data_IF_594247379952
#
_entry.id   IF_594247379952
#
_cell.length_a   1.000
_cell.length_b   1.000
_cell.length_c   1.000
_cell.angle_alpha   90.00
_cell.angle_beta   90.00
_cell.angle_gamma   90.00
#
_symmetry.space_group_name_H-M   'P 1'
#
loop_
_entity.id
_entity.type
_entity.pdbx_description
1 polymer ?
#
# COMPACT_ATOMS: atom_id res chain seq x y z
N UNK A 1 37.68 -59.83 -60.41
CA UNK A 1 37.61 -58.67 -61.56
C UNK A 1 36.47 -57.32 -61.38
N UNK A 2 36.90 -56.55 -62.08
CA UNK A 2 36.92 -54.79 -61.62
C UNK A 2 35.99 -54.04 -61.53
N UNK A 3 35.87 -52.80 -61.05
CA UNK A 3 36.88 -52.15 -61.40
C UNK A 3 36.93 -50.48 -60.69
N UNK A 4 38.43 -50.17 -60.49
CA UNK A 4 38.39 -48.87 -59.85
C UNK A 4 38.16 -47.47 -60.75
N UNK A 5 37.68 -46.25 -60.72
CA UNK A 5 37.81 -45.23 -61.25
C UNK A 5 38.32 -44.07 -60.43
N UNK A 6 39.23 -43.64 -60.96
CA UNK A 6 40.08 -42.27 -59.91
C UNK A 6 39.66 -40.84 -59.28
N UNK A 7 39.52 -39.92 -58.76
CA UNK A 7 40.71 -39.09 -59.16
C UNK A 7 41.45 -37.94 -57.46
N UNK A 8 42.11 -37.69 -57.87
CA UNK A 8 43.35 -36.84 -57.17
C UNK A 8 42.64 -36.01 -56.21
N UNK A 9 43.04 -35.86 -55.14
CA UNK A 9 42.90 -34.92 -54.11
C UNK A 9 43.97 -33.80 -54.64
N UNK A 10 44.06 -32.45 -53.83
CA UNK A 10 45.20 -31.39 -53.77
C UNK A 10 44.48 -31.01 -52.40
N UNK A 11 46.23 -30.90 -51.49
CA UNK A 11 46.03 -30.66 -50.12
C UNK A 11 45.93 -29.09 -49.83
N UNK A 12 45.32 -28.98 -48.75
CA UNK A 12 45.53 -28.02 -47.77
C UNK A 12 46.33 -26.28 -48.14
N UNK A 13 45.86 -25.25 -47.39
CA UNK A 13 46.06 -24.08 -46.37
C UNK A 13 45.23 -24.35 -45.67
N UNK A 14 45.54 -23.55 -44.80
CA UNK A 14 44.97 -23.87 -43.02
C UNK A 14 44.17 -22.23 -43.33
N UNK A 15 42.93 -21.42 -43.05
CA UNK A 15 42.93 -20.38 -42.67
C UNK A 15 43.48 -20.22 -41.19
N UNK A 16 44.46 -18.64 -41.19
CA UNK A 16 45.24 -18.01 -40.00
C UNK A 16 44.11 -17.92 -39.17
N UNK A 17 44.50 -17.53 -37.67
CA UNK A 17 43.41 -16.87 -36.29
C UNK A 17 42.41 -16.33 -36.71
N UNK A 18 41.63 -16.37 -36.26
CA UNK A 18 40.35 -15.24 -36.68
C UNK A 18 40.86 -14.50 -34.94
N UNK A 19 40.69 -13.31 -35.82
CA UNK A 19 41.23 -12.13 -35.03
C UNK A 19 40.13 -12.20 -34.44
N UNK A 20 40.23 -12.14 -32.40
CA UNK A 20 39.26 -11.76 -31.76
C UNK A 20 39.21 -10.57 -31.23
N UNK A 21 38.13 -9.98 -32.07
CA UNK A 21 37.90 -8.35 -32.14
C UNK A 21 36.62 -7.91 -31.91
N UNK A 22 35.97 -9.25 -31.07
CA UNK A 22 34.26 -8.72 -30.66
C UNK A 22 34.75 -8.11 -29.12
N UNK A 23 35.64 -8.50 -28.67
CA UNK A 23 36.03 -7.85 -27.03
C UNK A 23 35.97 -6.37 -27.12
N UNK A 24 36.83 -6.30 -27.92
CA UNK A 24 37.72 -4.94 -28.18
C UNK A 24 37.00 -3.62 -28.65
N UNK A 25 35.27 -3.70 -28.75
CA UNK A 25 34.41 -2.50 -29.04
C UNK A 25 33.32 -2.11 -27.99
N UNK A 26 33.80 -2.74 -27.07
CA UNK A 26 33.26 -1.97 -25.52
C UNK A 26 33.46 -1.13 -24.95
N UNK A 27 35.18 -0.85 -25.40
CA UNK A 27 36.02 0.01 -24.27
C UNK A 27 36.05 1.38 -24.69
N UNK A 28 35.43 2.19 -25.74
CA UNK A 28 35.21 3.44 -26.30
C UNK A 28 34.13 3.85 -26.45
N UNK A 29 33.70 4.50 -24.94
CA UNK A 29 32.61 5.91 -25.41
C UNK A 29 32.54 6.60 -23.53
N UNK A 30 33.73 6.82 -23.27
CA UNK A 30 33.35 6.90 -21.91
C UNK A 30 33.16 8.48 -22.38
N UNK A 31 32.66 9.02 -23.49
CA UNK A 31 31.87 10.49 -23.78
C UNK A 31 30.67 10.16 -24.24
N UNK A 32 29.83 8.84 -24.32
CA UNK A 32 28.73 8.61 -24.46
C UNK A 32 27.89 8.89 -23.79
N UNK A 33 27.17 10.88 -24.03
CA UNK A 33 25.93 11.63 -23.66
C UNK A 33 25.13 10.73 -23.05
N UNK A 34 24.80 9.44 -23.93
CA UNK A 34 23.47 9.01 -23.68
C UNK A 34 23.52 8.12 -23.00
N UNK A 35 24.65 7.09 -22.68
CA UNK A 35 25.07 6.67 -21.56
C UNK A 35 25.26 7.10 -20.34
N UNK A 36 25.26 7.97 -20.16
CA UNK A 36 25.55 9.17 -19.15
C UNK A 36 24.13 9.48 -18.69
N UNK A 37 23.52 9.54 -19.68
CA UNK A 37 21.94 10.19 -19.50
C UNK A 37 21.16 9.18 -18.96
N UNK A 38 21.81 8.17 -19.30
CA UNK A 38 20.92 6.70 -18.92
C UNK A 38 20.45 6.64 -17.44
N UNK A 39 22.47 6.64 -17.40
CA UNK A 39 22.58 6.44 -15.58
C UNK A 39 22.11 7.45 -15.09
N UNK A 40 22.06 8.84 -14.88
CA UNK A 40 21.25 9.93 -14.40
C UNK A 40 19.39 9.59 -14.35
N UNK A 41 19.09 8.72 -15.31
CA UNK A 41 17.12 8.30 -15.28
C UNK A 41 17.68 6.93 -14.64
N UNK A 42 18.41 6.11 -14.57
CA UNK A 42 18.54 5.04 -13.31
C UNK A 42 18.50 5.24 -12.26
N UNK A 43 19.04 6.41 -11.77
CA UNK A 43 19.32 6.68 -10.45
C UNK A 43 18.48 7.58 -10.01
N UNK A 44 17.45 8.21 -10.87
CA UNK A 44 16.46 8.58 -10.22
C UNK A 44 14.89 7.58 -10.20
N UNK A 45 14.89 6.65 -10.97
CA UNK A 45 14.31 5.56 -11.19
C UNK A 45 14.10 4.77 -9.67
N UNK A 46 15.91 4.48 -9.34
CA UNK A 46 15.99 3.86 -8.16
C UNK A 46 15.39 4.60 -6.80
N UNK A 47 15.78 5.75 -6.77
CA UNK A 47 15.36 6.82 -5.80
C UNK A 47 13.86 6.57 -5.35
N UNK A 48 12.97 6.68 -6.54
CA UNK A 48 11.66 6.90 -6.72
C UNK A 48 11.05 5.70 -6.16
N UNK A 49 11.67 4.77 -7.00
CA UNK A 49 11.34 3.24 -6.52
C UNK A 49 11.41 3.31 -5.02
N UNK A 50 12.76 2.87 -4.49
CA UNK A 50 12.81 2.83 -2.70
C UNK A 50 12.01 3.44 -2.07
N UNK A 51 11.77 4.66 -2.57
CA UNK A 51 10.91 5.61 -1.79
C UNK A 51 9.17 5.17 -1.82
N UNK A 52 8.67 4.97 -2.88
CA UNK A 52 7.59 4.07 -3.39
C UNK A 52 7.77 2.34 -2.19
N UNK A 53 8.89 1.99 -2.26
CA UNK A 53 8.85 0.62 -1.49
C UNK A 53 8.79 1.24 0.02
N UNK A 54 9.38 1.90 0.73
CA UNK A 54 9.31 2.56 1.88
C UNK A 54 7.91 3.00 2.09
N UNK A 55 7.29 3.36 1.49
CA UNK A 55 5.31 3.83 1.72
C UNK A 55 4.58 2.50 1.63
N UNK A 56 4.97 1.86 1.13
CA UNK A 56 4.18 0.22 0.93
C UNK A 56 3.90 -0.41 2.27
N UNK A 57 5.40 -0.68 2.55
CA UNK A 57 5.91 -1.23 3.72
C UNK A 57 4.99 -0.57 4.95
N UNK A 58 5.05 0.92 4.99
CA UNK A 58 4.26 1.55 6.07
C UNK A 58 2.98 1.02 5.97
N UNK A 59 2.19 1.31 4.54
CA UNK A 59 1.34 0.86 4.35
C UNK A 59 0.13 -0.41 4.78
N UNK A 60 0.97 -1.10 4.57
CA UNK A 60 0.90 -2.59 5.37
C UNK A 60 0.82 -2.71 6.48
N UNK A 61 1.54 -2.29 7.42
CA UNK A 61 1.75 -2.21 8.95
C UNK A 61 0.24 -1.16 9.22
N UNK A 62 -0.10 -0.21 8.58
CA UNK A 62 -1.15 0.55 8.90
C UNK A 62 -2.55 -0.35 8.46
N UNK A 63 -2.59 -1.08 7.37
CA UNK A 63 -3.66 -1.99 7.08
C UNK A 63 -3.92 -2.92 8.27
N UNK A 64 -2.28 -3.41 8.67
CA UNK A 64 -2.58 -4.45 9.66
C UNK A 64 -3.16 -3.96 10.90
N UNK A 65 -2.62 -3.00 11.53
CA UNK A 65 -3.27 -2.91 12.74
C UNK A 65 -4.77 -2.18 12.27
N UNK A 66 -4.82 -1.66 11.36
CA UNK A 66 -6.14 -0.83 11.47
C UNK A 66 -7.23 -1.80 11.64
N UNK A 67 -6.93 -3.38 11.00
CA UNK A 67 -8.02 -4.42 11.02
C UNK A 67 -7.91 -4.93 12.56
N UNK A 68 -6.66 -4.75 13.18
CA UNK A 68 -6.64 -5.13 14.62
C UNK A 68 -7.38 -4.42 15.62
N UNK A 69 -7.86 -2.92 15.26
CA UNK A 69 -8.38 -1.84 15.93
C UNK A 69 -9.81 -2.00 15.37
N UNK A 70 -10.07 -2.16 14.60
CA UNK A 70 -11.70 -2.97 14.09
C UNK A 70 -12.50 -4.40 14.68
N UNK A 71 -11.16 -5.08 14.74
CA UNK A 71 -11.45 -6.50 15.85
C UNK A 71 -11.59 -6.17 16.96
N UNK A 72 -10.96 -5.50 17.27
CA UNK A 72 -11.18 -5.17 19.06
C UNK A 72 -12.25 -3.65 19.24
N UNK A 73 -12.70 -2.98 18.19
CA UNK A 73 -13.79 -2.50 18.27
C UNK A 73 -15.21 -4.14 18.00
N UNK A 74 -15.58 -4.72 17.49
CA UNK A 74 -16.15 -5.55 17.75
C UNK A 74 -16.43 -6.23 19.12
N UNK A 75 -15.23 -6.21 19.87
CA UNK A 75 -15.56 -6.63 21.51
C UNK A 75 -16.58 -5.65 21.97
N UNK A 76 -17.39 -4.34 21.93
CA UNK A 76 -18.54 -3.90 22.12
C UNK A 76 -19.79 -4.43 22.37
N UNK A 77 -19.59 -5.81 21.33
CA UNK A 77 -21.00 -5.72 21.49
C UNK A 77 -21.60 -6.47 22.58
N UNK A 78 -22.43 -6.93 23.29
CA UNK A 78 -22.92 -7.31 24.65
C UNK A 78 -21.97 -6.74 25.86
N UNK A 79 -20.89 -5.71 25.72
CA UNK A 79 -20.27 -5.43 26.87
C UNK A 79 -21.01 -4.33 27.47
N UNK A 80 -20.73 -4.03 28.50
CA UNK A 80 -21.36 -3.15 29.72
C UNK A 80 -20.43 -1.73 29.15
N UNK A 81 -21.25 -0.85 29.78
CA UNK A 81 -20.91 0.99 29.37
C UNK A 81 -19.60 0.80 29.52
N UNK A 82 -19.11 0.65 30.80
CA UNK A 82 -17.81 0.72 31.29
C UNK A 82 -16.67 0.18 30.27
N UNK A 83 -16.99 -1.87 29.57
CA UNK A 83 -16.16 -1.92 28.98
C UNK A 83 -16.14 -1.55 27.50
N UNK A 84 -17.23 -1.01 27.47
CA UNK A 84 -17.47 -0.22 26.12
C UNK A 84 -16.56 0.87 25.71
N UNK A 85 -16.56 1.51 27.06
CA UNK A 85 -15.86 3.41 26.89
C UNK A 85 -14.35 2.64 26.67
N UNK A 86 -14.14 1.57 27.80
CA UNK A 86 -12.55 0.68 27.84
C UNK A 86 -12.03 0.77 26.61
N UNK A 87 -12.85 -0.33 26.20
CA UNK A 87 -12.33 -0.36 24.22
C UNK A 87 -12.53 0.57 23.65
N UNK A 88 -13.50 1.57 23.69
CA UNK A 88 -13.10 2.83 22.33
C UNK A 88 -12.17 3.60 22.82
N UNK A 89 -11.45 4.12 24.38
CA UNK A 89 -10.52 4.63 24.19
C UNK A 89 -9.41 3.85 24.57
N UNK A 90 -8.86 3.02 24.42
CA UNK A 90 -7.62 1.65 24.19
C UNK A 90 -7.69 2.26 22.44
N UNK A 91 -8.78 1.62 21.72
CA UNK A 91 -9.06 2.38 20.17
C UNK A 91 -8.29 3.41 19.69
N UNK A 92 -8.78 4.52 20.34
CA UNK A 92 -8.29 6.00 20.16
C UNK A 92 -7.01 5.94 20.04
N UNK A 93 -6.44 5.48 21.40
CA UNK A 93 -5.24 5.58 21.76
C UNK A 93 -4.21 5.10 20.73
N UNK A 94 -4.32 3.89 20.30
CA UNK A 94 -3.79 2.97 19.38
C UNK A 94 -3.80 3.65 17.92
N UNK A 95 -5.20 4.21 17.75
CA UNK A 95 -5.28 4.99 16.80
C UNK A 95 -4.21 6.09 16.34
N UNK A 96 -4.24 6.99 17.12
CA UNK A 96 -3.37 8.55 17.44
C UNK A 96 -1.65 7.91 17.75
N UNK A 97 -1.14 7.02 18.29
CA UNK A 97 -0.52 6.04 17.89
C UNK A 97 -0.05 5.22 16.81
N UNK A 98 -0.95 5.12 16.00
CA UNK A 98 -0.48 4.60 14.34
C UNK A 98 -0.74 5.75 13.86
N UNK A 99 -1.30 6.53 13.53
CA UNK A 99 -1.11 8.02 12.99
C UNK A 99 0.29 8.71 12.90
N UNK A 100 0.75 8.64 14.56
CA UNK A 100 2.04 9.63 14.58
C UNK A 100 3.64 8.61 14.50
N UNK A 101 2.79 7.39 14.75
CA UNK A 101 4.27 6.35 14.02
C UNK A 101 4.41 5.85 12.30
N UNK A 102 3.24 5.98 11.83
CA UNK A 102 3.27 5.22 10.44
C UNK A 102 2.79 6.27 9.59
N UNK A 103 1.45 6.97 9.77
CA UNK A 103 0.98 8.38 8.51
C UNK A 103 2.17 9.11 8.38
N UNK A 104 3.14 9.88 9.76
CA UNK A 104 3.68 11.05 9.80
C UNK A 104 5.14 11.07 8.89
N UNK A 105 5.41 9.50 9.33
CA UNK A 105 6.88 9.31 7.87
C UNK A 105 6.40 9.30 6.81
N UNK A 106 5.30 8.84 6.26
CA UNK A 106 4.50 8.51 4.89
C UNK A 106 4.66 10.22 4.20
N UNK A 107 3.89 10.91 5.19
CA UNK A 107 3.52 12.46 4.84
C UNK A 107 4.88 13.42 4.70
N UNK A 108 6.38 12.58 5.66
CA UNK A 108 7.38 13.12 5.43
C UNK A 108 8.37 12.30 3.88
N UNK A 109 7.86 11.71 3.36
CA UNK A 109 8.25 10.69 2.30
C UNK A 109 7.79 11.62 0.90
N UNK A 110 6.69 12.26 1.05
CA UNK A 110 6.23 12.70 0.39
C UNK A 110 6.38 14.57 -0.03
N UNK A 111 7.14 15.09 0.97
CA UNK A 111 7.73 16.20 0.91
C UNK A 111 8.33 16.50 0.07
N UNK A 112 7.79 17.29 -1.39
CA UNK A 112 8.10 18.18 -2.43
C UNK A 112 8.15 16.81 -3.06
N UNK A 113 7.19 16.16 -3.45
CA UNK A 113 6.32 15.09 -4.60
C UNK A 113 5.18 15.41 -5.05
N UNK A 114 4.92 14.89 -6.13
CA UNK A 114 4.10 15.24 -6.47
C UNK A 114 2.31 14.14 -5.33
N UNK A 115 2.24 14.71 -4.76
CA UNK A 115 0.96 13.99 -4.22
C UNK A 115 0.29 12.79 -4.97
N UNK A 116 -0.58 12.94 -6.17
CA UNK A 116 -0.67 11.55 -7.03
C UNK A 116 0.54 10.36 -7.41
N UNK A 117 1.31 11.19 -7.27
CA UNK A 117 2.37 9.68 -7.54
C UNK A 117 2.96 8.62 -6.99
N UNK A 118 2.39 8.76 -6.07
CA UNK A 118 2.76 7.87 -4.69
C UNK A 118 1.29 7.33 -4.04
N UNK A 119 0.23 7.91 -4.12
CA UNK A 119 -1.02 7.91 -4.05
C UNK A 119 -1.42 6.64 -3.91
N UNK A 120 -1.14 5.33 -4.67
CA UNK A 120 -1.74 3.74 -5.20
C UNK A 120 -0.82 3.48 -3.64
N UNK A 121 0.19 3.63 -3.15
CA UNK A 121 1.53 3.05 -2.48
C UNK A 121 0.82 3.32 -1.11
N UNK A 122 -0.22 4.05 -0.71
CA UNK A 122 -0.54 4.48 0.66
C UNK A 122 -2.06 3.98 0.68
N UNK A 123 -2.87 4.30 -0.44
CA UNK A 123 -4.08 4.27 -0.33
C UNK A 123 -4.95 3.03 0.33
N UNK A 124 -4.42 1.74 0.34
CA UNK A 124 -4.95 0.38 0.81
C UNK A 124 -4.80 0.70 1.96
N UNK A 125 -3.92 1.11 3.04
CA UNK A 125 -3.71 1.42 3.92
C UNK A 125 -4.63 2.70 4.29
N UNK A 126 -4.25 3.37 3.91
CA UNK A 126 -5.23 4.60 3.96
C UNK A 126 -7.01 4.21 4.08
N UNK A 127 -7.35 3.48 3.06
CA UNK A 127 -9.31 2.87 2.98
C UNK A 127 -9.21 1.83 4.46
N UNK A 128 -8.73 1.51 4.96
CA UNK A 128 -8.57 0.46 6.54
C UNK A 128 -8.83 1.28 7.48
N UNK A 129 -7.68 2.03 7.51
CA UNK A 129 -7.80 3.23 8.49
C UNK A 129 -8.97 3.81 8.39
N UNK A 130 -9.72 4.34 7.46
CA UNK A 130 -11.18 5.55 7.06
C UNK A 130 -11.98 4.52 7.83
N UNK A 131 -11.54 3.47 7.72
CA UNK A 131 -13.19 2.36 8.23
C UNK A 131 -12.60 2.29 9.38
N UNK A 132 -11.25 1.86 10.14
CA UNK A 132 -11.56 1.78 11.93
C UNK A 132 -11.78 3.28 11.85
N UNK A 133 -11.39 4.55 12.08
CA UNK A 133 -11.56 5.98 12.18
C UNK A 133 -13.34 5.63 12.03
N UNK A 134 -14.46 5.54 10.93
CA UNK A 134 -15.80 6.31 10.92
C UNK A 134 -16.56 4.70 11.50
N UNK A 135 -15.98 3.42 12.12
CA UNK A 135 -16.35 2.79 12.85
C UNK A 135 -16.24 2.89 14.57
N UNK A 136 -15.27 3.71 14.52
CA UNK A 136 -14.76 4.02 16.08
C UNK A 136 -15.97 5.38 16.66
N UNK A 137 -16.18 6.15 15.44
CA UNK A 137 -17.18 7.64 15.67
C UNK A 137 -18.42 6.50 15.35
N UNK A 138 -19.04 5.79 14.88
CA UNK A 138 -20.45 5.56 14.91
C UNK A 138 -20.77 5.07 16.02
N UNK A 139 -19.55 3.90 16.35
CA UNK A 139 -19.37 3.45 17.98
C UNK A 139 -19.39 4.13 19.26
N UNK A 140 -18.65 5.71 19.17
CA UNK A 140 -18.86 6.68 19.97
C UNK A 140 -20.26 7.32 19.84
N UNK A 141 -20.67 8.11 18.97
CA UNK A 141 -21.59 9.26 18.49
C UNK A 141 -22.95 8.75 17.54
N UNK A 142 -22.92 7.80 17.10
CA UNK A 142 -23.87 7.37 16.02
C UNK A 142 -24.09 7.45 14.78
N UNK A 143 -22.64 8.28 13.91
CA UNK A 143 -22.69 9.15 13.05
C UNK A 143 -21.79 8.71 12.42
N UNK A 144 -21.64 9.48 11.06
CA UNK A 144 -20.77 9.14 10.11
C UNK A 144 -19.91 10.01 9.72
N UNK A 145 -18.04 9.74 10.15
CA UNK A 145 -17.48 10.95 10.47
C UNK A 145 -16.83 10.83 9.03
N UNK A 146 -17.36 12.87 9.04
CA UNK A 146 -17.05 13.08 7.66
C UNK A 146 -15.49 12.89 6.95
N UNK A 147 -15.38 13.32 5.59
CA UNK A 147 -14.22 13.24 5.27
C UNK A 147 -13.49 14.55 5.37
N UNK A 148 -13.97 16.04 4.96
CA UNK A 148 -13.83 17.22 5.19
C UNK A 148 -14.01 17.52 7.28
N UNK A 149 -13.44 18.30 8.28
CA UNK A 149 -13.71 17.90 9.30
C UNK A 149 -13.57 16.97 9.99
N UNK A 150 -13.42 15.57 9.97
CA UNK A 150 -13.21 14.52 10.74
C UNK A 150 -12.10 13.82 10.13
N UNK A 151 -11.79 12.84 9.07
CA UNK A 151 -11.24 12.22 8.53
C UNK A 151 -9.89 12.94 7.98
N UNK A 152 -9.83 13.70 6.97
CA UNK A 152 -8.73 15.04 7.01
C UNK A 152 -7.89 15.55 8.10
N UNK A 153 -8.63 15.95 9.22
CA UNK A 153 -8.46 17.15 9.68
C UNK A 153 -7.70 16.25 11.15
N UNK A 154 -7.69 15.15 11.29
CA UNK A 154 -7.12 14.16 12.00
C UNK A 154 -6.11 13.13 11.15
N UNK A 155 -5.47 13.76 10.23
CA UNK A 155 -4.42 13.14 9.63
C UNK A 155 -3.31 14.28 9.39
N UNK A 156 -1.96 13.57 8.80
CA UNK A 156 -1.43 14.59 8.42
C UNK A 156 -1.36 15.35 7.52
N UNK A 157 -0.86 16.43 7.55
CA UNK A 157 -0.73 17.52 6.49
C UNK A 157 0.12 17.19 5.09
N UNK A 158 -0.09 17.05 3.72
CA UNK A 158 0.41 16.37 2.83
C UNK A 158 0.31 15.16 2.50
N UNK A 159 -0.60 14.43 3.05
CA UNK A 159 -1.46 13.07 2.78
C UNK A 159 -2.23 13.43 1.81
N UNK A 160 -2.05 12.70 0.96
CA UNK A 160 -3.72 13.49 -0.14
C UNK A 160 -4.45 12.25 0.10
N UNK A 161 -5.79 12.81 0.74
CA UNK A 161 -6.91 11.63 1.00
C UNK A 161 -7.98 12.03 0.28
N UNK A 162 -7.69 11.08 -1.01
CA UNK A 162 -9.11 11.13 -2.23
C UNK A 162 -10.41 11.25 -1.74
N UNK A 163 -11.45 11.59 -2.47
CA UNK A 163 -13.31 10.70 -2.15
C UNK A 163 -13.10 9.52 -2.57
N UNK A 164 -12.46 8.78 -3.28
CA UNK A 164 -12.21 7.30 -3.34
C UNK A 164 -11.65 6.79 -2.01
N UNK A 165 -10.88 7.18 -1.53
CA UNK A 165 -9.87 6.59 -0.91
C UNK A 165 -11.10 6.37 0.82
N UNK A 166 -11.45 7.40 0.71
CA UNK A 166 -13.25 8.10 1.94
C UNK A 166 -14.00 7.01 1.69
N UNK A 167 -14.71 6.91 0.10
CA UNK A 167 -15.75 5.73 -0.17
C UNK A 167 -15.50 4.73 -0.03
N UNK A 168 -14.37 4.19 -0.31
CA UNK A 168 -14.14 2.57 -0.51
C UNK A 168 -13.85 2.38 1.05
N UNK A 169 -13.62 3.12 2.03
CA UNK A 169 -13.18 2.73 3.28
C UNK A 169 -14.60 3.07 4.19
N UNK A 170 -15.49 3.73 3.86
CA UNK A 170 -16.91 3.67 4.12
C UNK A 170 -17.75 2.52 3.70
N UNK A 171 -17.62 2.03 2.20
CA UNK A 171 -18.45 0.76 1.70
C UNK A 171 -17.90 0.13 2.85
N UNK A 172 -16.54 -0.31 2.82
CA UNK A 172 -16.14 -1.73 3.90
C UNK A 172 -16.99 -1.63 5.15
N UNK A 173 -17.05 -0.22 5.94
CA UNK A 173 -17.52 -0.18 6.93
C UNK A 173 -18.72 -0.81 7.02
N UNK A 174 -19.59 -0.85 5.71
CA UNK A 174 -20.95 -1.34 5.96
C UNK A 174 -21.05 -2.64 6.22
N UNK A 175 -20.05 -3.46 5.92
CA UNK A 175 -20.03 -4.72 5.96
C UNK A 175 -19.51 -5.16 7.49
N UNK A 176 -18.75 -3.98 8.61
CA UNK A 176 -18.37 -4.28 9.77
C UNK A 176 -19.87 -3.99 10.48
N UNK A 177 -20.54 -2.82 10.26
CA UNK A 177 -21.68 -2.64 10.63
C UNK A 177 -22.63 -3.51 10.61
N UNK A 178 -23.04 -4.57 9.78
CA UNK A 178 -23.53 -5.86 9.11
C UNK A 178 -22.91 -6.94 10.56
N UNK A 179 -21.67 -6.77 10.49
CA UNK A 179 -20.95 -8.24 11.58
C UNK A 179 -21.14 -7.49 12.93
N UNK A 180 -21.62 -6.15 13.60
CA UNK A 180 -21.75 -5.90 14.64
C UNK A 180 -23.19 -6.29 14.86
N UNK A 181 -24.10 -6.41 14.29
CA UNK A 181 -25.44 -5.96 14.50
C UNK A 181 -25.57 -7.62 14.47
N UNK A 182 -24.96 -8.72 13.87
CA UNK A 182 -25.27 -10.11 14.03
C UNK A 182 -24.61 -10.42 15.30
N UNK A 183 -23.49 -10.21 15.37
CA UNK A 183 -22.45 -10.12 16.85
C UNK A 183 -23.97 -9.68 18.16
N UNK A 184 -24.49 -8.41 17.94
CA UNK A 184 -25.17 -7.95 18.96
C UNK A 184 -26.38 -8.71 19.48
N UNK A 185 -26.98 -9.06 17.94
CA UNK A 185 -28.51 -10.16 18.46
C UNK A 185 -28.08 -11.34 18.93
N UNK A 186 -27.16 -11.91 18.44
CA UNK A 186 -26.76 -13.44 19.07
C UNK A 186 -26.67 -12.99 20.22
N UNK A 187 -26.17 -11.99 21.03
CA UNK A 187 -25.83 -11.92 22.43
C UNK A 187 -27.07 -11.07 22.99
N UNK A 188 -28.33 -11.14 22.47
CA UNK A 188 -30.05 -10.96 22.68
C UNK A 188 -29.65 -8.96 23.16
N UNK A 189 -28.87 -8.61 22.33
CA UNK A 189 -28.76 -6.71 22.37
C UNK A 189 -29.67 -6.53 21.07
N UNK A 190 -31.05 -5.80 20.95
CA UNK A 190 -31.72 -6.07 20.03
C UNK A 190 -31.65 -4.10 19.82
N UNK A 191 -31.43 -3.35 20.65
CA UNK A 191 -30.97 -2.34 20.15
C UNK A 191 -29.81 -1.75 19.03
N UNK A 192 -28.49 -2.69 18.93
CA UNK A 192 -27.97 -2.21 18.37
C UNK A 192 -27.77 -2.71 16.98
N UNK A 193 -28.50 -3.76 16.42
CA UNK A 193 -29.20 -3.82 15.19
C UNK A 193 -29.78 -2.84 14.78
N UNK A 194 -31.33 -2.19 15.62
CA UNK A 194 -32.29 -1.37 15.12
C UNK A 194 -30.61 -0.07 14.80
N UNK A 195 -30.04 0.21 15.63
CA UNK A 195 -29.15 1.73 16.01
C UNK A 195 -28.74 1.08 13.93
N UNK A 196 -27.94 0.44 13.67
CA UNK A 196 -27.10 0.02 12.71
C UNK A 196 -28.13 0.09 11.44
N UNK A 197 -29.01 -0.15 11.61
CA UNK A 197 -30.19 -0.60 10.79
C UNK A 197 -30.33 1.28 9.86
N UNK A 198 -30.64 1.63 11.66
CA UNK A 198 -31.20 3.19 11.22
C UNK A 198 -29.84 3.97 10.62
N UNK A 199 -29.18 3.39 10.54
CA UNK A 199 -27.84 4.14 9.90
C UNK A 199 -27.20 3.85 8.56
N UNK A 200 -27.34 2.67 7.81
CA UNK A 200 -27.40 2.45 6.57
C UNK A 200 -28.52 2.53 5.77
#
# INVERSE_FOLDING_TARGET
>A
QPETAASKRPNATPPGPASDNKCARLSQDENNKVAALFQTFKERLDVKQDRRERIVKLSRDITMESKRLIFTLHRVAGASDEERLAVLTEVSQRLDKLIASKLLPISSELTGQDPWEYRRAYSPGLQELIEAMTFLEFLSTGRLLSLSGGVRDRLPSGLLVSQFDYLLGVCDLSGELMRLALNAAAKADFDTPERVLAFL
#
